data_IF_457987111702
#
_entry.id   IF_457987111702
#
_cell.length_a   1.000
_cell.length_b   1.000
_cell.length_c   1.000
_cell.angle_alpha   90.00
_cell.angle_beta   90.00
_cell.angle_gamma   90.00
#
_symmetry.space_group_name_H-M   'P 1'
#
loop_
_entity.id
_entity.type
_entity.pdbx_description
1 polymer ?
#
# COMPACT_ATOMS: atom_id res chain seq x y z
N UNK A 1 -33.93 12.74 7.10
CA UNK A 1 -33.93 12.97 5.49
C UNK A 1 -32.59 12.05 5.18
N UNK A 2 -32.68 10.62 4.42
CA UNK A 2 -33.57 9.47 4.93
C UNK A 2 -31.95 8.62 4.56
N UNK A 3 -31.90 7.60 5.58
CA UNK A 3 -31.16 6.37 5.09
C UNK A 3 -31.20 5.47 4.36
N UNK A 4 -32.32 5.93 3.71
CA UNK A 4 -32.88 5.32 2.11
C UNK A 4 -31.63 5.33 1.05
N UNK A 5 -31.47 6.91 1.15
CA UNK A 5 -30.69 7.05 -0.21
C UNK A 5 -28.97 6.36 -0.14
N UNK A 6 -28.49 6.17 0.84
CA UNK A 6 -27.24 5.75 1.23
C UNK A 6 -26.74 4.47 1.62
N UNK A 7 -27.69 3.21 1.26
CA UNK A 7 -28.00 2.37 1.43
C UNK A 7 -27.00 1.09 0.37
N UNK A 8 -26.07 0.40 0.69
CA UNK A 8 -25.76 -0.66 -0.35
C UNK A 8 -27.21 -0.98 -1.57
N UNK A 9 -27.98 -1.18 -1.27
CA UNK A 9 -29.39 -1.14 -1.68
C UNK A 9 -29.27 -0.36 -2.82
N UNK A 10 -29.39 0.92 -2.69
CA UNK A 10 -29.32 2.10 -3.42
C UNK A 10 -27.99 2.43 -4.49
N UNK A 11 -26.85 2.43 -4.18
CA UNK A 11 -25.88 1.99 -4.76
C UNK A 11 -26.36 1.07 -5.83
N UNK A 12 -26.53 -0.18 -5.50
CA UNK A 12 -26.64 -1.00 -6.55
C UNK A 12 -28.22 -0.89 -7.38
N UNK A 13 -28.91 -0.38 -7.21
CA UNK A 13 -29.76 0.29 -8.10
C UNK A 13 -29.37 1.31 -8.81
N UNK A 14 -28.22 2.12 -8.06
CA UNK A 14 -28.26 3.20 -9.64
C UNK A 14 -26.96 2.75 -10.54
N UNK A 15 -26.14 2.16 -9.44
CA UNK A 15 -25.17 1.50 -10.55
C UNK A 15 -24.70 -0.31 -10.04
N UNK A 16 -25.05 -1.00 -10.96
CA UNK A 16 -26.09 -2.26 -10.69
C UNK A 16 -24.57 -2.89 -11.63
N UNK A 17 -23.79 -2.86 -12.17
CA UNK A 17 -22.62 -2.45 -12.21
C UNK A 17 -21.25 -3.05 -11.46
N UNK A 18 -22.26 -2.54 -10.15
CA UNK A 18 -20.82 -2.86 -8.80
C UNK A 18 -20.60 -4.71 -8.31
N UNK A 19 -21.83 -5.08 -9.15
CA UNK A 19 -21.20 -6.96 -8.81
C UNK A 19 -19.83 -7.26 -9.84
N UNK A 20 -20.24 -6.94 -11.26
CA UNK A 20 -19.13 -7.07 -12.32
C UNK A 20 -17.61 -6.72 -10.78
N UNK A 21 -17.62 -5.79 -11.04
CA UNK A 21 -16.35 -5.17 -10.17
C UNK A 21 -15.73 -5.63 -9.00
N UNK A 22 -17.03 -6.36 -8.14
CA UNK A 22 -16.62 -7.43 -7.16
C UNK A 22 -15.49 -8.54 -7.31
N UNK A 23 -15.75 -8.84 -8.82
CA UNK A 23 -14.61 -10.29 -9.08
C UNK A 23 -13.70 -9.39 -9.81
N UNK A 24 -13.58 -8.09 -10.54
CA UNK A 24 -12.51 -7.63 -11.22
C UNK A 24 -11.36 -7.26 -10.06
N UNK A 25 -12.15 -6.46 -9.06
CA UNK A 25 -10.67 -5.61 -8.11
C UNK A 25 -10.49 -6.10 -7.32
N UNK A 26 -9.98 -5.28 -6.15
CA UNK A 26 -9.50 -6.00 -5.16
C UNK A 26 -11.07 -5.51 -4.07
N UNK A 27 -10.64 -6.44 -3.12
CA UNK A 27 -11.79 -5.78 -2.03
C UNK A 27 -11.73 -4.53 -1.38
N UNK A 28 -10.89 -4.25 -1.16
CA UNK A 28 -10.21 -2.68 -0.44
C UNK A 28 -10.93 -1.53 -1.85
N UNK A 29 -10.33 -1.76 -3.25
CA UNK A 29 -10.93 -1.08 -4.21
C UNK A 29 -12.37 -1.08 -4.56
N UNK A 30 -13.31 -2.06 -4.28
CA UNK A 30 -14.25 -2.02 -3.95
C UNK A 30 -14.62 -1.12 -2.38
N UNK A 31 -14.53 -1.68 -1.75
CA UNK A 31 -14.70 -0.77 -0.24
C UNK A 31 -14.72 1.08 -0.83
N UNK A 32 -13.97 1.16 -1.03
CA UNK A 32 -13.04 2.83 -1.35
C UNK A 32 -14.69 3.21 -2.28
N UNK A 33 -14.88 2.67 -3.65
CA UNK A 33 -15.86 2.44 -4.71
C UNK A 33 -17.26 2.98 -3.76
N UNK A 34 -17.54 2.45 -2.95
CA UNK A 34 -18.45 2.09 -1.99
C UNK A 34 -18.71 3.42 -1.34
N UNK A 35 -17.93 3.63 -1.00
CA UNK A 35 -17.65 4.80 0.10
C UNK A 35 -17.89 6.17 -0.52
N UNK A 36 -17.11 6.21 -1.92
CA UNK A 36 -17.13 7.53 -2.94
C UNK A 36 -18.54 7.59 -3.25
N UNK A 37 -19.24 6.29 -4.03
CA UNK A 37 -20.71 6.42 -4.11
C UNK A 37 -21.62 7.24 -3.08
N UNK A 38 -21.11 6.47 -2.04
CA UNK A 38 -22.24 6.90 -0.87
C UNK A 38 -21.87 8.17 -0.29
N UNK A 39 -20.95 9.09 -0.95
CA UNK A 39 -20.56 10.20 -0.65
C UNK A 39 -21.27 11.36 -1.90
N UNK A 40 -21.09 11.08 -3.44
CA UNK A 40 -21.79 11.06 -4.39
C UNK A 40 -23.57 11.32 -3.72
N UNK A 41 -23.63 10.06 -3.46
CA UNK A 41 -25.63 10.09 -3.54
C UNK A 41 -26.07 10.69 -2.27
N UNK A 42 -24.94 10.62 -0.88
CA UNK A 42 -25.54 12.11 -0.20
C UNK A 42 -25.32 13.76 -0.35
N UNK A 43 -24.43 13.85 -1.68
CA UNK A 43 -24.16 15.30 -2.22
C UNK A 43 -26.02 15.24 -3.35
N UNK A 44 -25.66 14.28 -4.04
CA UNK A 44 -27.24 14.21 -4.91
C UNK A 44 -28.57 14.93 -4.27
N UNK A 45 -28.84 13.95 -2.65
CA UNK A 45 -29.66 13.98 -2.53
C UNK A 45 -29.64 15.65 -1.91
N UNK A 46 -28.56 15.91 -1.04
CA UNK A 46 -28.58 17.24 -0.75
C UNK A 46 -28.72 18.63 -1.41
N UNK A 47 -28.38 18.33 -2.39
CA UNK A 47 -28.52 19.31 -3.84
C UNK A 47 -29.57 19.33 -4.79
N UNK A 48 -30.44 18.36 -3.95
CA UNK A 48 -31.83 17.75 -4.56
C UNK A 48 -31.71 17.71 -6.80
N UNK A 49 -30.17 16.76 -6.55
CA UNK A 49 -30.10 16.73 -8.36
C UNK A 49 -30.05 15.44 -8.43
N UNK A 50 -30.48 14.95 -9.60
CA UNK A 50 -30.37 13.44 -10.53
C UNK A 50 -28.95 12.86 -10.63
N UNK A 51 -28.79 11.76 -9.50
CA UNK A 51 -27.11 11.00 -9.49
C UNK A 51 -27.04 10.59 -10.96
N UNK A 52 -28.07 9.76 -11.86
CA UNK A 52 -27.78 10.00 -13.56
C UNK A 52 -27.52 10.74 -14.21
N UNK A 53 -27.21 11.85 -13.88
CA UNK A 53 -26.91 13.21 -14.76
C UNK A 53 -25.35 13.35 -14.50
N UNK A 54 -24.86 13.76 -15.81
CA UNK A 54 -23.57 14.20 -15.85
C UNK A 54 -22.89 15.94 -15.05
N UNK A 55 -24.20 16.60 -15.62
CA UNK A 55 -23.94 17.93 -14.43
C UNK A 55 -24.32 17.48 -13.21
N UNK A 56 -24.59 16.78 -12.89
CA UNK A 56 -24.60 16.60 -11.33
C UNK A 56 -23.48 15.97 -10.66
N UNK A 57 -22.24 15.33 -11.55
CA UNK A 57 -21.55 14.53 -11.36
C UNK A 57 -20.43 16.31 -11.47
N UNK A 58 -20.91 17.13 -12.41
CA UNK A 58 -19.74 18.24 -12.47
C UNK A 58 -20.15 19.59 -11.00
N UNK A 59 -21.47 19.16 -10.73
CA UNK A 59 -21.68 20.07 -9.76
C UNK A 59 -20.89 19.51 -8.27
N UNK A 60 -21.07 18.00 -8.36
CA UNK A 60 -20.38 17.55 -7.28
C UNK A 60 -18.50 17.62 -6.68
N UNK A 61 -18.07 17.24 -8.45
CA UNK A 61 -17.01 18.00 -8.58
C UNK A 61 -16.36 19.61 -8.23
N UNK A 62 -17.03 20.78 -8.39
CA UNK A 62 -17.22 22.04 -8.38
C UNK A 62 -17.31 22.35 -6.60
N UNK A 63 -18.50 21.55 -5.64
CA UNK A 63 -19.14 21.29 -4.74
C UNK A 63 -17.37 20.76 -3.41
N UNK A 64 -17.00 20.03 -4.19
CA UNK A 64 -15.40 19.67 -3.87
C UNK A 64 -14.50 20.68 -3.72
N UNK A 65 -14.70 20.92 -5.07
CA UNK A 65 -13.45 21.96 -5.16
C UNK A 65 -13.34 23.10 -4.26
N UNK A 66 -14.74 24.20 -4.57
CA UNK A 66 -14.86 25.32 -3.44
C UNK A 66 -15.16 24.91 -2.14
N UNK A 67 -16.02 24.15 -1.74
CA UNK A 67 -16.77 23.82 -0.61
C UNK A 67 -15.87 22.74 0.41
N UNK A 68 -15.13 22.52 0.18
CA UNK A 68 -14.10 21.43 1.11
C UNK A 68 -12.63 21.58 1.02
N UNK A 69 -11.88 20.83 1.86
CA UNK A 69 -10.40 20.89 2.20
C UNK A 69 -9.53 19.74 1.33
N UNK A 70 -10.68 19.21 0.32
CA UNK A 70 -10.02 17.76 -0.29
C UNK A 70 -9.52 18.18 -1.35
N UNK A 71 -8.16 17.34 -0.98
CA UNK A 71 -7.00 17.37 -2.37
C UNK A 71 -7.14 16.99 -3.43
N UNK A 72 -6.95 17.35 -4.64
CA UNK A 72 -7.25 16.88 -5.82
C UNK A 72 -7.06 15.88 -6.15
N UNK A 73 -6.10 15.22 -5.79
CA UNK A 73 -6.10 14.12 -5.89
C UNK A 73 -7.06 13.07 -5.46
N UNK A 74 -7.82 13.48 -4.10
CA UNK A 74 -9.14 12.68 -3.51
C UNK A 74 -10.04 13.15 -4.40
N UNK A 75 -10.26 14.54 -4.84
CA UNK A 75 -11.26 14.66 -5.87
C UNK A 75 -11.54 14.08 -6.77
N UNK A 76 -10.39 13.78 -7.80
CA UNK A 76 -9.85 13.13 -8.80
C UNK A 76 -10.65 11.76 -8.55
N UNK A 77 -9.86 11.04 -7.64
CA UNK A 77 -10.38 9.57 -7.00
C UNK A 77 -12.08 9.20 -7.06
N UNK A 78 -12.91 10.64 -6.34
CA UNK A 78 -13.70 9.82 -5.69
C UNK A 78 -14.31 10.08 -7.56
N UNK A 79 -14.40 11.03 -8.80
CA UNK A 79 -14.66 11.21 -9.98
C UNK A 79 -14.19 9.72 -10.35
N UNK A 80 -13.50 9.61 -10.35
CA UNK A 80 -13.01 7.84 -11.24
C UNK A 80 -13.43 6.94 -10.94
N UNK A 81 -13.79 6.65 -9.03
CA UNK A 81 -14.88 5.43 -9.02
C UNK A 81 -16.16 5.67 -9.37
N UNK A 82 -17.37 6.85 -9.33
CA UNK A 82 -18.15 7.21 -9.69
C UNK A 82 -18.15 6.76 -11.53
N UNK A 83 -17.25 7.31 -12.40
CA UNK A 83 -16.61 7.04 -13.77
C UNK A 83 -16.50 5.60 -13.84
N UNK A 84 -16.20 5.03 -12.82
CA UNK A 84 -16.01 3.34 -13.44
C UNK A 84 -17.05 2.57 -12.83
N UNK A 85 -17.74 2.90 -12.00
CA UNK A 85 -19.28 2.37 -11.58
C UNK A 85 -20.11 2.55 -12.99
N UNK A 86 -20.31 3.83 -13.50
CA UNK A 86 -21.23 3.96 -14.64
C UNK A 86 -20.89 3.10 -15.43
N UNK A 87 -19.76 3.07 -16.10
CA UNK A 87 -18.85 2.71 -16.86
C UNK A 87 -19.39 0.75 -17.01
N UNK A 88 -19.08 0.57 -15.41
CA UNK A 88 -19.33 -0.79 -16.01
C UNK A 88 -20.69 -1.86 -15.77
N UNK A 89 -21.92 -0.30 -15.09
CA UNK A 89 -23.15 -0.90 -15.65
C UNK A 89 -23.60 -0.57 -17.01
N UNK A 90 -23.19 0.65 -17.47
CA UNK A 90 -23.20 0.40 -19.14
C UNK A 90 -22.53 -0.98 -19.87
N UNK A 91 -21.20 -1.49 -19.55
CA UNK A 91 -21.04 -2.63 -20.32
C UNK A 91 -21.89 -4.06 -20.28
N UNK A 92 -22.56 -4.24 -19.01
CA UNK A 92 -23.90 -4.86 -18.71
C UNK A 92 -24.90 -4.50 -19.23
N UNK A 93 -24.92 -3.30 -19.80
CA UNK A 93 -26.30 -3.02 -20.92
C UNK A 93 -27.47 -2.80 -19.58
N UNK A 94 -27.14 -2.73 -18.29
CA UNK A 94 -28.51 -2.02 -17.31
C UNK A 94 -28.35 -0.71 -16.89
N UNK A 95 -27.27 0.56 -17.70
CA UNK A 95 -27.27 1.62 -18.05
C UNK A 95 -27.16 2.04 -19.28
N UNK A 96 -28.24 3.10 -20.05
CA UNK A 96 -27.86 3.52 -21.34
C UNK A 96 -26.33 3.89 -21.54
N UNK A 97 -25.35 3.41 -22.71
CA UNK A 97 -24.05 3.99 -23.47
C UNK A 97 -23.83 5.46 -22.95
N UNK A 98 -25.17 5.88 -23.27
CA UNK A 98 -24.93 7.30 -23.32
C UNK A 98 -24.47 8.36 -22.55
N UNK A 99 -24.98 6.99 -20.90
CA UNK A 99 -24.96 7.96 -19.77
C UNK A 99 -23.35 7.78 -19.67
N UNK A 100 -22.76 6.23 -19.32
CA UNK A 100 -21.44 6.50 -19.20
C UNK A 100 -20.67 7.01 -20.09
N UNK A 101 -20.89 7.65 -21.21
CA UNK A 101 -19.98 8.40 -22.05
C UNK A 101 -20.00 9.58 -21.78
N UNK A 102 -21.22 10.52 -21.20
CA UNK A 102 -21.17 11.39 -20.66
C UNK A 102 -20.63 11.75 -19.66
N UNK A 103 -20.38 10.43 -18.46
CA UNK A 103 -19.94 10.92 -17.53
C UNK A 103 -18.27 10.80 -17.75
N UNK A 104 -17.78 10.05 -18.81
CA UNK A 104 -16.55 10.02 -19.22
C UNK A 104 -15.77 11.55 -19.36
N UNK A 105 -16.87 12.37 -20.08
CA UNK A 105 -16.60 13.36 -20.71
C UNK A 105 -16.73 15.01 -19.07
N UNK A 106 -16.85 14.27 -18.40
CA UNK A 106 -17.26 15.38 -17.24
C UNK A 106 -15.51 15.81 -16.87
N UNK A 107 -14.72 16.79 -16.58
CA UNK A 107 -13.54 17.22 -16.53
C UNK A 107 -12.86 17.13 -15.19
N UNK A 108 -11.68 16.25 -15.19
CA UNK A 108 -11.35 16.09 -13.82
C UNK A 108 -11.02 16.82 -13.36
N UNK A 109 -10.88 17.58 -11.61
CA UNK A 109 -10.03 18.44 -10.78
C UNK A 109 -8.87 19.09 -11.16
N UNK A 110 -8.63 20.08 -11.85
CA UNK A 110 -7.57 20.62 -12.02
C UNK A 110 -6.42 21.09 -10.81
N UNK A 111 -5.00 20.45 -11.05
CA UNK A 111 -4.03 19.83 -9.77
C UNK A 111 -3.69 21.51 -9.36
N UNK A 112 -3.42 22.63 -10.50
CA UNK A 112 -2.83 23.73 -10.24
C UNK A 112 -3.27 24.95 -9.22
N UNK A 113 -4.68 25.09 -9.32
CA UNK A 113 -5.07 26.05 -8.05
C UNK A 113 -5.24 25.00 -6.96
N UNK A 114 -5.26 24.01 -6.69
CA UNK A 114 -5.74 23.00 -5.67
C UNK A 114 -4.09 22.84 -5.06
N UNK A 115 -2.87 23.48 -5.56
CA UNK A 115 -1.40 22.96 -4.99
C UNK A 115 -1.47 22.94 -3.50
N UNK A 116 -2.19 23.93 -3.16
CA UNK A 116 -1.98 24.62 -1.55
C UNK A 116 -2.50 23.46 -0.81
N UNK A 117 -3.60 22.74 -1.46
CA UNK A 117 -4.35 21.57 -0.57
C UNK A 117 -3.61 20.68 -0.22
N UNK A 118 -2.34 20.13 -1.74
CA UNK A 118 -1.52 18.95 -1.91
C UNK A 118 -0.60 19.35 -0.08
N UNK A 119 -0.70 17.98 0.61
CA UNK A 119 0.52 18.22 1.92
C UNK A 119 1.62 18.92 0.48
N UNK A 120 2.55 19.42 1.14
CA UNK A 120 3.50 19.70 0.86
C UNK A 120 4.34 18.55 0.63
N UNK A 121 4.80 17.96 -0.28
CA UNK A 121 5.23 16.36 -0.80
C UNK A 121 6.83 16.24 0.42
N UNK A 122 5.56 15.07 1.50
CA UNK A 122 6.26 15.11 2.52
C UNK A 122 6.86 13.88 2.23
N UNK A 123 8.16 13.91 1.65
CA UNK A 123 9.49 13.55 1.30
C UNK A 123 10.10 13.69 2.38
N UNK A 124 9.92 12.86 3.45
CA UNK A 124 10.34 12.60 4.67
C UNK A 124 11.74 12.03 3.98
N UNK A 125 13.40 13.62 4.40
CA UNK A 125 14.51 12.74 3.96
C UNK A 125 14.80 11.83 5.37
N UNK A 126 14.79 10.61 5.03
CA UNK A 126 15.82 9.95 5.99
C UNK A 126 17.40 9.62 5.72
N UNK A 127 18.20 10.40 6.60
CA UNK A 127 19.76 9.89 6.93
C UNK A 127 19.73 8.23 7.27
N UNK A 128 20.87 8.10 6.47
CA UNK A 128 21.28 6.85 7.02
C UNK A 128 21.65 6.39 8.38
N UNK A 129 22.08 7.74 9.39
CA UNK A 129 22.03 7.42 10.98
C UNK A 129 20.55 7.39 11.82
N UNK A 130 19.64 7.99 10.66
CA UNK A 130 18.08 7.94 11.40
C UNK A 130 17.68 6.63 10.92
N UNK A 131 17.82 6.04 9.62
CA UNK A 131 17.50 4.82 9.51
C UNK A 131 17.98 3.37 10.22
N UNK A 132 19.27 3.71 10.71
CA UNK A 132 20.24 3.16 11.64
C UNK A 132 19.73 3.06 13.17
N UNK A 133 19.23 4.28 13.32
CA UNK A 133 18.70 4.77 14.68
C UNK A 133 17.34 3.84 14.70
N UNK A 134 16.30 4.28 14.04
CA UNK A 134 15.34 3.56 13.98
C UNK A 134 15.34 2.19 13.82
N UNK A 135 15.97 1.45 12.89
CA UNK A 135 16.29 -0.20 12.74
C UNK A 135 16.52 -0.21 14.27
N UNK A 136 17.52 -0.08 15.42
CA UNK A 136 18.28 -0.53 16.11
C UNK A 136 17.60 -0.39 17.55
N UNK A 137 16.10 0.47 17.62
CA UNK A 137 15.28 0.68 18.69
C UNK A 137 14.43 0.12 19.42
N UNK A 138 14.27 -1.16 18.65
CA UNK A 138 13.70 -2.12 18.73
C UNK A 138 14.15 -2.85 20.78
N UNK A 139 14.32 -3.05 21.65
CA UNK A 139 14.49 -4.17 22.77
C UNK A 139 15.17 -5.57 22.46
N UNK A 140 15.88 -5.87 22.00
CA UNK A 140 15.89 -7.40 21.72
C UNK A 140 15.96 -8.42 22.64
N UNK A 141 16.18 -7.74 24.01
CA UNK A 141 16.05 -8.79 25.29
C UNK A 141 14.63 -9.47 24.88
N UNK A 142 13.49 -9.06 24.43
CA UNK A 142 12.34 -9.30 24.62
C UNK A 142 11.81 -10.05 23.01
N UNK A 143 10.95 -10.67 23.45
CA UNK A 143 10.51 -11.77 22.00
C UNK A 143 9.46 -10.29 20.75
N UNK A 144 9.16 -9.74 21.38
CA UNK A 144 8.44 -8.81 20.84
C UNK A 144 9.73 -7.67 20.04
N UNK A 145 10.20 -7.20 20.73
CA UNK A 145 11.27 -6.49 20.33
C UNK A 145 12.39 -7.22 18.90
N UNK A 146 12.72 -8.51 19.11
CA UNK A 146 12.77 -9.44 18.44
C UNK A 146 12.87 -9.31 17.14
N UNK A 147 11.23 -9.88 17.32
CA UNK A 147 10.32 -9.61 15.73
C UNK A 147 10.38 -8.25 15.44
N UNK A 148 10.20 -7.21 16.20
CA UNK A 148 10.27 -5.89 15.52
C UNK A 148 11.25 -5.57 15.05
N UNK A 149 12.49 -5.55 15.15
CA UNK A 149 14.26 -5.70 14.86
C UNK A 149 14.20 -6.09 14.03
N UNK A 150 13.67 -7.49 13.77
CA UNK A 150 13.88 -8.32 12.40
C UNK A 150 12.77 -7.73 11.31
N UNK A 151 11.39 -7.00 11.63
CA UNK A 151 10.56 -6.18 10.76
C UNK A 151 11.22 -4.89 10.09
N UNK A 152 11.53 -4.06 10.95
CA UNK A 152 12.63 -3.25 10.69
C UNK A 152 13.90 -3.17 9.78
N UNK A 153 14.43 -4.29 10.18
CA UNK A 153 15.79 -4.47 9.37
C UNK A 153 15.46 -4.78 7.70
N UNK A 154 14.32 -6.00 7.83
CA UNK A 154 13.42 -6.43 6.22
C UNK A 154 13.63 -5.16 5.44
N UNK A 155 12.11 -4.46 6.19
CA UNK A 155 12.30 -3.08 5.27
C UNK A 155 13.17 -2.33 4.71
N UNK A 156 14.35 -2.05 5.49
CA UNK A 156 15.44 -1.07 5.14
C UNK A 156 16.14 -2.42 4.77
N UNK A 157 16.86 -3.01 4.87
CA UNK A 157 17.44 -4.25 3.89
C UNK A 157 16.99 -4.72 2.65
N UNK A 158 15.70 -4.71 2.42
CA UNK A 158 15.01 -5.27 1.12
C UNK A 158 13.94 -4.25 0.54
N UNK A 159 13.71 -3.28 1.00
CA UNK A 159 12.90 -1.65 0.15
C UNK A 159 11.70 -2.58 -0.16
N UNK A 160 10.98 -3.86 0.37
CA UNK A 160 10.22 -4.37 0.64
C UNK A 160 8.77 -3.57 0.29
N UNK A 161 7.86 -3.81 0.03
CA UNK A 161 6.31 -3.15 0.93
C UNK A 161 5.75 -4.14 2.18
N UNK A 162 5.03 -3.18 2.88
CA UNK A 162 4.94 -3.70 4.09
C UNK A 162 4.35 -4.39 3.81
N UNK A 163 3.15 -4.54 3.12
CA UNK A 163 2.03 -6.04 2.62
C UNK A 163 2.92 -6.87 2.10
N UNK A 164 3.79 -7.02 1.35
CA UNK A 164 4.75 -7.58 1.09
C UNK A 164 5.42 -8.86 2.35
N UNK A 165 6.00 -8.25 3.00
CA UNK A 165 6.41 -8.21 4.22
C UNK A 165 5.46 -9.38 5.27
N UNK A 166 4.38 -8.78 5.17
CA UNK A 166 3.59 -9.07 5.81
C UNK A 166 3.37 -10.54 5.31
N UNK A 167 3.08 -11.28 4.47
CA UNK A 167 2.85 -12.24 3.88
C UNK A 167 3.82 -12.92 3.71
N UNK A 168 5.26 -12.57 3.89
CA UNK A 168 6.56 -13.06 3.45
C UNK A 168 6.49 -14.50 4.30
N UNK A 169 6.89 -15.81 4.15
CA UNK A 169 7.18 -17.04 4.69
C UNK A 169 8.85 -17.63 4.84
N UNK A 170 8.38 -18.32 5.46
CA UNK A 170 9.80 -19.05 5.55
C UNK A 170 10.78 -19.36 4.12
N UNK A 171 10.27 -20.13 3.47
CA UNK A 171 10.73 -20.75 2.44
C UNK A 171 10.75 -19.64 1.26
N UNK A 172 10.18 -18.26 1.39
CA UNK A 172 10.55 -17.60 0.21
C UNK A 172 11.96 -16.81 0.66
N UNK A 173 12.47 -17.26 1.65
CA UNK A 173 14.02 -16.87 1.68
C UNK A 173 15.13 -17.41 0.90
N UNK A 174 15.60 -17.20 0.15
CA UNK A 174 16.68 -17.64 -0.77
C UNK A 174 18.10 -17.04 -0.27
N UNK A 175 18.79 -18.57 -0.19
CA UNK A 175 20.02 -18.25 -0.17
C UNK A 175 21.07 -18.27 -1.45
N UNK A 176 22.02 -17.24 -1.14
CA UNK A 176 22.86 -17.08 -2.54
C UNK A 176 24.33 -17.62 -1.71
N UNK A 177 25.56 -18.58 -2.67
CA UNK A 177 26.91 -17.77 -1.87
C UNK A 177 27.42 -16.58 -1.75
N UNK A 178 26.84 -15.69 -2.51
CA UNK A 178 27.14 -13.97 -2.45
C UNK A 178 26.00 -13.42 -1.63
N UNK A 179 24.73 -13.70 -0.98
CA UNK A 179 24.29 -13.16 0.02
C UNK A 179 22.79 -13.69 0.31
N UNK A 180 21.97 -13.15 1.03
CA UNK A 180 20.19 -13.58 0.68
C UNK A 180 19.40 -12.78 -0.15
N UNK A 181 18.34 -13.22 -0.72
CA UNK A 181 17.25 -13.03 -1.31
C UNK A 181 16.08 -13.18 -0.77
N UNK A 182 14.95 -13.05 -1.33
CA UNK A 182 13.10 -12.71 -0.83
C UNK A 182 12.27 -13.04 -2.10
N UNK A 183 11.26 -13.70 -2.01
CA UNK A 183 10.56 -13.48 -3.24
C UNK A 183 9.61 -13.25 -2.40
N UNK A 184 9.20 -12.35 -2.90
CA UNK A 184 7.65 -11.38 -2.50
C UNK A 184 6.65 -11.04 -3.74
N UNK A 185 5.66 -11.58 -3.56
CA UNK A 185 4.62 -11.70 -4.43
C UNK A 185 3.52 -9.96 -4.17
N UNK A 186 3.68 -9.19 -5.13
CA UNK A 186 2.99 -8.08 -5.01
C UNK A 186 1.12 -7.84 -5.22
N UNK A 187 0.94 -6.88 -4.95
CA UNK A 187 -0.88 -6.90 -5.15
C UNK A 187 -1.00 -6.96 -6.66
N UNK A 188 -1.64 -8.00 -7.19
CA UNK A 188 -2.41 -7.89 -8.48
C UNK A 188 -0.75 -8.41 -9.34
N UNK A 189 0.30 -8.69 -8.69
CA UNK A 189 0.86 -9.61 -9.95
C UNK A 189 0.70 -10.99 -10.03
N UNK A 190 0.78 -11.61 -11.30
CA UNK A 190 0.84 -12.93 -11.07
C UNK A 190 2.15 -13.72 -11.03
N UNK A 191 2.95 -13.37 -10.82
CA UNK A 191 4.43 -13.80 -10.68
C UNK A 191 5.07 -13.00 -9.05
N UNK A 192 5.86 -14.07 -8.31
CA UNK A 192 6.70 -13.19 -7.30
C UNK A 192 7.83 -12.64 -8.36
N UNK A 193 8.50 -11.27 -7.41
CA UNK A 193 9.49 -10.78 -7.75
C UNK A 193 10.59 -11.00 -6.94
N UNK A 194 11.89 -11.27 -7.20
CA UNK A 194 12.98 -10.80 -6.46
C UNK A 194 13.13 -9.81 -5.39
N UNK A 195 13.67 -9.67 -4.59
CA UNK A 195 14.21 -8.66 -3.76
C UNK A 195 15.32 -9.05 -2.80
N UNK A 196 16.68 -7.90 -2.91
CA UNK A 196 17.56 -8.51 -1.96
C UNK A 196 17.16 -8.50 -0.49
N UNK A 197 18.11 -9.19 0.16
CA UNK A 197 17.77 -9.42 1.66
C UNK A 197 18.98 -9.22 2.80
N UNK A 198 19.49 -7.77 2.99
CA UNK A 198 20.86 -7.49 3.51
C UNK A 198 20.82 -8.56 4.56
N UNK A 199 22.75 -9.21 5.05
CA UNK A 199 23.15 -9.62 6.06
C UNK A 199 21.95 -9.71 7.10
N UNK A 200 21.96 -8.36 7.81
CA UNK A 200 21.51 -7.72 8.90
C UNK A 200 20.02 -8.23 8.98
N UNK A 201 19.10 -8.41 8.49
CA UNK A 201 18.14 -8.24 8.09
C UNK A 201 17.90 -10.27 8.21
N UNK A 202 18.83 -10.84 7.64
CA UNK A 202 18.55 -11.93 6.99
C UNK A 202 19.02 -12.69 8.97
N UNK A 203 20.42 -12.22 9.34
CA UNK A 203 20.65 -12.35 11.00
C UNK A 203 19.60 -12.02 11.66
N UNK A 204 18.57 -10.99 11.81
CA UNK A 204 17.65 -10.75 12.57
C UNK A 204 16.54 -11.58 12.31
N UNK A 205 16.02 -12.08 11.08
CA UNK A 205 15.37 -12.95 10.99
C UNK A 205 15.09 -14.38 11.34
N UNK A 206 16.76 -14.66 11.48
CA UNK A 206 17.09 -16.19 12.07
C UNK A 206 16.47 -16.03 13.78
N UNK A 207 17.60 -15.33 14.05
CA UNK A 207 17.56 -14.82 15.59
C UNK A 207 16.11 -14.90 15.76
N UNK A 208 15.16 -13.70 15.70
CA UNK A 208 13.38 -13.86 15.47
C UNK A 208 12.62 -15.10 15.67
N UNK A 209 12.94 -16.08 14.61
CA UNK A 209 12.81 -17.74 13.98
C UNK A 209 12.79 -18.39 15.54
N UNK A 210 14.50 -18.40 15.74
CA UNK A 210 14.40 -19.37 16.72
C UNK A 210 13.99 -19.05 18.14
N UNK A 211 13.52 -17.68 18.70
CA UNK A 211 13.44 -17.09 19.80
C UNK A 211 11.60 -17.51 19.91
N UNK A 212 11.20 -17.38 18.49
CA UNK A 212 9.36 -17.95 18.78
C UNK A 212 9.67 -19.35 18.67
N UNK A 213 10.26 -20.29 18.02
CA UNK A 213 10.30 -21.47 18.40
C UNK A 213 10.66 -21.96 19.42
N UNK A 214 11.39 -21.47 20.44
CA UNK A 214 11.65 -21.76 21.25
C UNK A 214 10.41 -21.29 22.40
N UNK A 215 9.26 -20.81 22.17
CA UNK A 215 8.33 -20.38 22.41
C UNK A 215 6.72 -21.37 22.36
N UNK A 216 7.47 -22.88 21.35
CA UNK A 216 6.33 -23.65 21.37
C UNK A 216 5.61 -23.03 19.83
N UNK A 217 6.02 -22.01 19.13
CA UNK A 217 5.03 -21.53 17.88
C UNK A 217 5.34 -21.61 16.76
N UNK A 218 4.69 -22.70 16.12
CA UNK A 218 5.29 -23.21 14.58
C UNK A 218 4.59 -22.19 13.59
N UNK A 219 4.86 -21.48 12.51
CA UNK A 219 4.18 -20.86 11.35
C UNK A 219 5.18 -20.43 10.62
N UNK A 220 4.61 -20.71 9.42
CA UNK A 220 5.25 -20.29 7.71
C UNK A 220 5.32 -18.79 7.95
N UNK A 221 4.32 -17.79 7.94
CA UNK A 221 4.80 -16.78 8.19
C UNK A 221 6.28 -16.12 8.41
N UNK A 222 6.67 -15.40 8.48
CA UNK A 222 7.87 -15.28 9.21
C UNK A 222 7.35 -13.77 10.27
N UNK A 223 6.75 -12.92 10.38
CA UNK A 223 6.01 -12.20 11.17
C UNK A 223 4.94 -12.69 11.49
N UNK A 224 4.86 -12.80 12.60
CA UNK A 224 3.79 -13.25 13.65
C UNK A 224 3.02 -11.74 14.66
N UNK A 225 1.74 -11.99 15.04
CA UNK A 225 0.95 -11.66 15.92
C UNK A 225 1.59 -12.08 17.49
N UNK A 226 1.10 -11.32 18.56
CA UNK A 226 1.29 -11.58 19.97
C UNK A 226 -0.36 -11.98 20.07
N UNK A 227 -0.50 -12.58 21.42
CA UNK A 227 -1.80 -12.41 21.99
C UNK A 227 -2.12 -10.65 22.87
N UNK A 228 -3.54 -11.09 23.07
CA UNK A 228 -4.04 -9.40 22.87
C UNK A 228 -3.90 -8.75 24.94
N UNK A 229 -4.27 -7.86 24.82
CA UNK A 229 -3.92 -7.19 26.90
C UNK A 229 -4.08 -8.73 27.95
N UNK A 230 -3.92 -9.33 28.48
CA UNK A 230 -3.85 -10.05 29.17
C UNK A 230 -2.77 -11.19 29.11
N UNK A 231 -2.16 -11.45 28.64
CA UNK A 231 -0.90 -12.43 28.16
C UNK A 231 0.34 -11.71 27.39
N UNK A 232 0.62 -10.54 27.76
CA UNK A 232 1.35 -9.70 27.33
C UNK A 232 3.09 -10.60 26.91
N UNK A 233 3.58 -10.71 25.29
CA UNK A 233 4.84 -11.56 25.40
C UNK A 233 4.72 -12.85 24.70
N UNK A 234 3.51 -13.19 24.69
CA UNK A 234 4.03 -14.51 23.55
C UNK A 234 2.93 -14.55 21.95
N UNK A 235 4.27 -15.06 21.29
CA UNK A 235 4.02 -15.00 19.88
C UNK A 235 2.70 -15.77 19.76
N UNK A 236 2.26 -15.79 18.96
CA UNK A 236 1.03 -16.16 17.86
C UNK A 236 1.32 -16.95 16.38
N UNK A 237 0.54 -18.40 16.21
CA UNK A 237 1.00 -18.32 14.72
C UNK A 237 0.34 -17.47 13.56
N UNK A 238 -0.26 -16.67 14.60
CA UNK A 238 -1.13 -15.72 12.81
C UNK A 238 -0.50 -14.98 12.60
N UNK A 239 -0.38 -14.73 11.53
CA UNK A 239 0.12 -13.71 10.56
C UNK A 239 -0.07 -12.21 11.06
N UNK A 240 1.28 -11.46 11.03
CA UNK A 240 1.18 -9.95 11.60
C UNK A 240 0.36 -9.15 10.68
N UNK A 241 -1.00 -8.40 10.93
CA UNK A 241 -1.43 -7.76 10.12
C UNK A 241 -1.16 -6.68 9.46
N UNK A 242 -0.90 -6.52 8.35
CA UNK A 242 -0.42 -5.04 7.71
C UNK A 242 -0.66 -3.44 8.27
N UNK A 243 -1.57 -3.63 9.01
CA UNK A 243 -2.02 -2.25 10.27
C UNK A 243 -0.98 -2.67 11.25
N UNK A 244 -0.83 -3.99 11.76
CA UNK A 244 0.36 -4.35 13.25
C UNK A 244 1.13 -3.42 12.51
N UNK A 245 1.81 -4.11 11.53
CA UNK A 245 3.03 -3.58 11.08
C UNK A 245 3.65 -1.98 10.85
N UNK A 246 2.39 -1.77 10.39
CA UNK A 246 2.18 0.27 10.24
C UNK A 246 2.68 0.32 11.64
N UNK A 247 1.65 -0.11 12.67
CA UNK A 247 1.88 0.20 14.23
C UNK A 247 3.41 0.25 14.38
N UNK A 248 4.05 -0.52 13.91
CA UNK A 248 5.81 -1.05 14.32
C UNK A 248 6.14 -0.14 13.64
N UNK A 249 6.25 0.46 12.15
CA UNK A 249 7.03 1.25 11.95
C UNK A 249 6.79 2.50 13.04
N UNK A 250 5.43 3.15 12.70
CA UNK A 250 5.39 4.52 13.77
C UNK A 250 5.63 3.83 15.08
N UNK A 251 5.79 3.31 15.72
CA UNK A 251 5.98 3.10 17.09
C UNK A 251 7.50 3.67 16.90
N UNK A 252 8.55 3.09 16.60
CA UNK A 252 9.96 3.01 17.53
C UNK A 252 10.37 4.19 16.04
N UNK A 253 10.06 4.82 15.35
CA UNK A 253 10.06 6.20 14.07
C UNK A 253 9.63 7.11 15.52
N UNK A 254 8.50 7.25 16.15
CA UNK A 254 8.05 8.35 17.31
C UNK A 254 9.66 7.87 18.33
N UNK A 255 9.79 6.59 19.12
CA UNK A 255 11.06 6.68 19.65
C UNK A 255 12.24 7.55 19.76
N UNK A 256 12.34 7.49 18.41
CA UNK A 256 13.79 8.29 17.54
C UNK A 256 13.57 9.20 17.05
N UNK A 257 12.49 9.80 17.20
CA UNK A 257 12.04 11.44 17.08
C UNK A 257 11.45 11.69 15.20
N UNK A 258 11.39 10.95 15.10
CA UNK A 258 11.11 10.80 13.27
C UNK A 258 9.35 10.64 13.00
N UNK A 259 8.63 11.11 11.74
CA UNK A 259 7.14 10.67 11.95
C UNK A 259 7.34 10.35 10.50
N UNK A 260 7.54 9.12 10.01
CA UNK A 260 7.99 8.15 8.98
C UNK A 260 6.64 7.00 9.18
N UNK A 261 6.17 6.45 7.36
CA UNK A 261 5.59 5.51 7.27
C UNK A 261 6.51 4.97 6.73
N UNK A 262 5.94 3.11 6.24
CA UNK A 262 6.58 2.28 5.95
C UNK A 262 7.16 2.40 4.51
N UNK A 263 6.31 3.50 3.75
CA UNK A 263 6.91 3.70 2.28
C UNK A 263 8.01 4.53 2.09
N UNK A 264 8.19 5.55 3.12
CA UNK A 264 9.45 6.33 3.45
C UNK A 264 10.86 5.46 3.54
N UNK A 265 10.68 4.74 4.42
CA UNK A 265 11.90 3.37 4.41
C UNK A 265 12.25 2.86 3.15
N UNK A 266 11.20 2.84 2.35
CA UNK A 266 11.38 2.13 0.95
C UNK A 266 12.14 2.72 0.01
N UNK A 267 11.28 4.22 -0.10
CA UNK A 267 11.96 5.36 -0.79
C UNK A 267 13.64 5.37 -0.37
N UNK A 268 13.79 5.51 1.01
CA UNK A 268 15.46 5.47 1.10
C UNK A 268 16.09 4.28 0.42
N UNK A 269 15.35 3.43 0.90
CA UNK A 269 16.58 1.95 -0.02
C UNK A 269 16.65 2.60 -1.22
N UNK A 270 15.26 2.81 -1.97
CA UNK A 270 15.55 3.39 -3.52
C UNK A 270 16.66 4.35 -4.14
N UNK A 271 16.51 5.21 -2.89
CA UNK A 271 17.28 6.31 -2.89
C UNK A 271 18.65 6.22 -3.01
N UNK A 272 19.22 5.22 -1.70
CA UNK A 272 20.23 5.15 -1.58
C UNK A 272 21.31 3.55 -3.13
N UNK A 273 19.88 2.80 -3.52
CA UNK A 273 20.52 2.03 -4.38
C UNK A 273 20.59 2.62 -5.99
N UNK A 274 19.76 3.81 -5.82
CA UNK A 274 19.83 4.72 -6.79
C UNK A 274 20.90 5.32 -7.38
N UNK A 275 21.66 6.00 -6.11
CA UNK A 275 22.87 6.85 -6.08
C UNK A 275 23.84 6.06 -6.60
N UNK A 276 24.33 4.19 -6.27
CA UNK A 276 25.33 3.39 -6.60
C UNK A 276 24.85 3.14 -8.17
N UNK A 277 23.38 2.53 -8.32
CA UNK A 277 22.95 2.32 -9.92
C UNK A 277 21.84 2.53 -10.14
N UNK A 278 20.79 3.23 -10.66
CA UNK A 278 19.44 3.42 -11.06
C UNK A 278 18.92 2.49 -11.36
N UNK A 279 19.75 1.39 -12.19
CA UNK A 279 19.07 0.06 -12.47
C UNK A 279 18.50 -1.25 -11.61
N UNK A 280 19.91 -1.44 -10.31
CA UNK A 280 19.63 -2.46 -9.33
C UNK A 280 18.54 -1.32 -8.20
N UNK A 281 18.75 -0.04 -8.64
CA UNK A 281 17.29 0.33 -7.11
C UNK A 281 16.10 0.05 -8.11
N UNK A 282 15.80 0.04 -9.46
CA UNK A 282 14.54 -0.20 -10.60
C UNK A 282 14.20 -1.91 -9.97
N UNK A 283 14.97 -2.68 -10.14
CA UNK A 283 14.82 -4.20 -9.97
C UNK A 283 14.71 -4.85 -8.48
N UNK A 284 15.08 -4.39 -7.89
CA UNK A 284 14.99 -4.10 -5.99
C UNK A 284 13.46 -3.29 -5.63
N UNK A 285 12.50 -2.92 -6.62
CA UNK A 285 11.94 -2.05 -5.94
C UNK A 285 10.67 -2.92 -6.69
N UNK A 286 10.77 -3.33 -8.31
CA UNK A 286 10.08 -3.94 -8.69
C UNK A 286 9.10 -3.10 -9.95
N UNK A 287 9.71 -1.99 -10.49
CA UNK A 287 8.70 -0.89 -10.89
C UNK A 287 8.41 -1.14 -12.38
N UNK A 288 7.21 -1.99 -12.74
CA UNK A 288 7.15 -2.59 -13.97
C UNK A 288 7.21 -1.22 -15.44
N UNK A 289 7.33 -0.08 -15.23
CA UNK A 289 6.61 0.90 -16.37
C UNK A 289 7.91 0.98 -17.49
N UNK A 290 9.15 0.07 -17.09
CA UNK A 290 10.55 0.01 -18.10
C UNK A 290 10.34 -0.97 -18.67
N UNK A 291 9.18 -2.55 -18.58
CA UNK A 291 9.41 -4.02 -18.85
C UNK A 291 8.90 -3.21 -20.51
N UNK A 292 8.57 -2.92 -21.21
CA UNK A 292 8.75 -2.19 -22.76
C UNK A 292 9.32 -1.98 -23.31
N UNK A 293 10.22 -1.37 -22.65
CA UNK A 293 11.72 -0.34 -23.48
C UNK A 293 12.93 -1.48 -22.97
N UNK A 294 13.24 -2.22 -22.33
CA UNK A 294 14.46 -3.11 -21.70
C UNK A 294 14.09 -4.47 -22.67
N UNK A 295 13.30 -4.72 -23.62
CA UNK A 295 13.28 -6.21 -24.05
C UNK A 295 14.36 -6.15 -25.35
N UNK A 296 15.26 -5.43 -25.73
CA UNK A 296 16.49 -5.00 -26.57
C UNK A 296 18.06 -4.99 -26.02
N UNK A 297 17.87 -5.06 -24.46
CA UNK A 297 19.10 -5.29 -23.52
C UNK A 297 18.77 -6.86 -22.90
N UNK A 298 20.76 -7.50 -22.87
CA UNK A 298 20.94 -8.40 -22.48
C UNK A 298 20.57 -7.55 -20.34
N UNK A 299 19.96 -8.18 -19.68
CA UNK A 299 19.74 -8.18 -18.48
C UNK A 299 20.71 -8.94 -17.28
N UNK A 300 21.15 -8.05 -16.46
CA UNK A 300 21.85 -8.43 -15.33
C UNK A 300 21.15 -8.49 -14.18
N UNK A 301 21.04 -9.98 -13.86
CA UNK A 301 20.55 -10.22 -12.56
C UNK A 301 20.49 -9.33 -11.01
N UNK A 302 19.72 -9.86 -10.42
CA UNK A 302 19.38 -9.12 -9.37
C UNK A 302 20.65 -9.59 -8.65
N UNK A 303 21.58 -8.89 -8.00
CA UNK A 303 22.86 -9.59 -6.76
C UNK A 303 22.48 -9.83 -5.07
N UNK A 304 22.69 -10.98 -4.70
CA UNK A 304 22.80 -10.95 -3.55
C UNK A 304 23.76 -10.15 -2.89
N UNK A 305 23.38 -9.54 -1.55
CA UNK A 305 24.60 -8.27 -0.35
C UNK A 305 24.03 -7.24 -1.27
N UNK A 306 23.02 -6.75 -2.66
CA UNK A 306 22.95 -5.51 -3.09
C UNK A 306 22.24 -4.31 -1.82
N UNK A 307 22.07 -4.97 -0.76
CA UNK A 307 21.24 -3.50 0.27
C UNK A 307 22.46 -4.06 1.40
N UNK A 308 23.20 -4.55 1.58
CA UNK A 308 24.54 -4.42 2.59
C UNK A 308 24.82 -3.08 2.85
N UNK A 309 25.05 -2.74 4.56
CA UNK A 309 25.86 -1.74 4.34
C UNK A 309 25.21 0.07 3.87
N UNK A 310 23.46 -0.53 3.93
CA UNK A 310 22.61 0.67 3.54
C UNK A 310 22.76 1.98 4.47
N UNK A 311 22.66 1.63 5.39
CA UNK A 311 22.40 2.47 6.53
C UNK A 311 23.33 2.13 7.66
#
# INVERSE_FOLDING_TARGET
MSAAATSTASIRRLFPGWLDLAGRVSGRTLTEYRLDATHYLIYCAAADVEPLDAESLRAWRNHMVEGTQLSPHTINRRLAAIKRLTKASAVLKELPSAIAHEFSLVENAQVSPLRHRLRPDARIKIEPVEMRALVEAPDTRSLLGQRDRALLATLAGSGCRIGELMALQQDHVLRDPKGSMIEVLGKGQAQPRTAPLSLEAHKAIGAWLEARAKCGIDAQHIFTGFKGPGVRGVPTSRPLSVRSGWNVVRKYARQVGLVLKPHDMRRFVGTQLAAKDLRSAQLALGHKRLETTVRHYVLHELEAGLTDGLY
#
